data_IF_501797005698
#
_entry.id   IF_501797005698
#
_cell.length_a   1.000
_cell.length_b   1.000
_cell.length_c   1.000
_cell.angle_alpha   90.00
_cell.angle_beta   90.00
_cell.angle_gamma   90.00
#
_symmetry.space_group_name_H-M   'P 1'
#
loop_
_entity.id
_entity.type
_entity.pdbx_description
1 polymer ?
#
# COMPACT_ATOMS: atom_id res chain seq x y z
N UNK A 1 -10.48 -48.96 -38.67
CA UNK A 1 -11.57 -48.16 -38.57
C UNK A 1 -10.91 -47.07 -37.99
N UNK A 2 -10.36 -45.83 -38.55
CA UNK A 2 -9.59 -44.81 -37.76
C UNK A 2 -10.53 -43.72 -36.93
N UNK A 3 -10.00 -43.57 -35.78
CA UNK A 3 -10.70 -42.61 -34.88
C UNK A 3 -10.73 -41.01 -34.99
N UNK A 4 -11.90 -39.84 -35.37
CA UNK A 4 -11.71 -39.31 -36.16
C UNK A 4 -10.69 -38.51 -34.97
N UNK A 5 -10.02 -36.88 -35.29
CA UNK A 5 -9.14 -36.51 -34.81
C UNK A 5 -10.05 -35.13 -33.78
N UNK A 6 -9.65 -34.64 -32.58
CA UNK A 6 -10.55 -33.35 -31.92
C UNK A 6 -9.87 -31.91 -32.93
N UNK A 7 -11.23 -31.40 -32.94
CA UNK A 7 -11.18 -30.09 -33.58
C UNK A 7 -9.70 -29.37 -32.58
N UNK A 8 -9.33 -28.46 -33.40
CA UNK A 8 -7.87 -27.85 -33.05
C UNK A 8 -8.54 -26.36 -32.16
N UNK A 9 -7.80 -26.18 -31.41
CA UNK A 9 -7.92 -25.01 -30.46
C UNK A 9 -7.95 -23.70 -31.17
N UNK A 10 -8.46 -22.41 -30.95
CA UNK A 10 -8.24 -21.65 -32.22
C UNK A 10 -7.07 -20.67 -31.71
N UNK A 11 -5.80 -20.84 -32.46
CA UNK A 11 -4.89 -20.02 -32.38
C UNK A 11 -5.06 -18.78 -32.21
N UNK A 12 -4.35 -18.51 -30.32
CA UNK A 12 -4.45 -17.06 -30.04
C UNK A 12 -3.46 -16.49 -30.79
N UNK A 13 -3.67 -14.93 -31.09
CA UNK A 13 -2.69 -13.90 -31.66
C UNK A 13 -1.57 -13.46 -30.28
N UNK A 14 -0.41 -14.02 -30.23
CA UNK A 14 0.86 -13.51 -29.40
C UNK A 14 0.84 -12.30 -29.54
N UNK A 15 0.38 -11.16 -29.20
CA UNK A 15 0.17 -9.92 -28.59
C UNK A 15 0.44 -9.67 -26.97
N UNK A 16 1.53 -9.65 -26.61
CA UNK A 16 2.58 -9.13 -25.70
C UNK A 16 1.51 -8.22 -25.38
N UNK A 17 0.04 -7.77 -24.64
CA UNK A 17 -0.65 -6.62 -23.76
C UNK A 17 -0.18 -6.33 -22.65
N UNK A 18 0.89 -6.06 -22.50
CA UNK A 18 0.99 -4.89 -21.00
C UNK A 18 0.25 -3.94 -21.07
N UNK A 19 -1.02 -4.04 -20.84
CA UNK A 19 -1.67 -3.07 -20.72
C UNK A 19 -1.38 -2.23 -19.57
N UNK A 20 -0.15 -0.72 -20.07
CA UNK A 20 -0.16 -0.03 -18.83
C UNK A 20 -1.76 0.75 -18.69
N UNK A 21 -2.26 0.95 -17.99
CA UNK A 21 -3.64 1.99 -18.00
C UNK A 21 -2.89 2.96 -18.03
N UNK A 22 -2.69 3.89 -19.09
CA UNK A 22 -2.35 4.70 -19.70
C UNK A 22 -3.89 5.97 -19.12
N UNK A 23 -3.94 6.47 -17.77
CA UNK A 23 -4.67 7.52 -17.13
C UNK A 23 -4.12 8.56 -17.81
N UNK A 24 -4.72 8.74 -19.43
CA UNK A 24 -4.95 10.35 -19.95
C UNK A 24 -5.59 10.91 -18.93
N UNK A 25 -4.49 11.54 -17.80
CA UNK A 25 -5.34 13.11 -17.39
C UNK A 25 -4.41 13.81 -17.84
N UNK A 26 -4.88 14.69 -18.80
CA UNK A 26 -4.67 15.93 -18.93
C UNK A 26 -3.75 16.49 -18.15
N UNK A 27 -2.26 16.24 -18.28
CA UNK A 27 -0.98 17.03 -17.23
C UNK A 27 -0.91 18.59 -18.19
N UNK A 28 -1.70 19.46 -18.93
CA UNK A 28 -1.36 20.47 -19.52
C UNK A 28 -1.29 21.48 -17.96
N UNK A 29 -0.08 21.76 -17.34
CA UNK A 29 -0.23 22.92 -16.77
C UNK A 29 -0.61 22.78 -15.16
N UNK A 30 0.37 21.98 -14.33
CA UNK A 30 1.12 21.92 -13.41
C UNK A 30 2.92 22.47 -12.91
N UNK A 31 3.04 23.08 -13.00
CA UNK A 31 4.70 23.18 -12.93
C UNK A 31 5.26 22.01 -11.44
N UNK A 32 6.24 21.56 -12.47
CA UNK A 32 6.49 20.24 -11.82
C UNK A 32 7.38 20.82 -10.19
N UNK A 33 6.22 20.43 -9.61
CA UNK A 33 6.72 20.73 -7.73
C UNK A 33 7.13 19.18 -7.43
N UNK A 34 8.87 19.90 -7.90
CA UNK A 34 9.43 18.27 -6.95
C UNK A 34 9.06 17.28 -6.04
N UNK A 35 8.33 16.89 -6.45
CA UNK A 35 7.79 15.63 -5.52
C UNK A 35 9.39 15.09 -4.65
N UNK A 36 9.29 15.49 -3.56
CA UNK A 36 10.40 14.98 -2.26
C UNK A 36 10.66 13.93 -2.68
N UNK A 37 12.47 13.87 -2.83
CA UNK A 37 13.26 12.30 -3.09
C UNK A 37 12.08 11.49 -1.76
N UNK A 38 12.35 10.40 -2.26
CA UNK A 38 11.78 9.09 -1.66
C UNK A 38 12.76 9.31 -0.63
N UNK A 39 11.88 9.24 0.97
CA UNK A 39 13.32 8.88 1.98
C UNK A 39 13.62 7.72 1.35
N UNK A 40 15.18 7.62 1.66
CA UNK A 40 16.32 6.38 1.06
C UNK A 40 16.32 5.70 2.71
N UNK A 41 15.50 6.34 3.93
CA UNK A 41 15.16 5.06 5.20
C UNK A 41 14.18 5.01 5.04
N UNK A 42 13.95 3.51 4.52
CA UNK A 42 12.83 2.82 5.20
C UNK A 42 12.16 3.69 6.71
N UNK A 43 10.78 4.11 6.34
CA UNK A 43 10.04 4.65 7.44
C UNK A 43 10.30 3.79 8.69
N UNK A 44 10.53 4.02 10.19
CA UNK A 44 10.53 3.07 11.04
C UNK A 44 9.03 2.11 11.07
N UNK A 45 9.41 0.97 10.95
CA UNK A 45 8.39 0.16 10.58
C UNK A 45 7.33 -0.26 11.85
N UNK A 46 5.78 0.84 11.48
CA UNK A 46 4.80 0.78 12.06
C UNK A 46 4.57 -0.07 12.56
N UNK A 47 4.47 -0.72 14.18
CA UNK A 47 4.10 -2.31 14.64
C UNK A 47 2.25 -2.06 14.55
N UNK A 48 1.68 -1.31 14.30
CA UNK A 48 0.43 -1.20 13.83
C UNK A 48 0.26 -1.76 12.29
N UNK A 49 1.15 -1.33 11.31
CA UNK A 49 0.78 -1.69 9.97
C UNK A 49 1.66 -2.45 9.66
N UNK A 50 2.33 -3.10 10.28
CA UNK A 50 2.89 -4.76 10.36
C UNK A 50 2.02 -5.50 10.96
N UNK A 51 1.44 -5.02 12.13
CA UNK A 51 0.24 -6.14 12.67
C UNK A 51 -0.78 -6.43 11.70
N UNK A 52 -1.23 -5.04 10.80
CA UNK A 52 -2.23 -5.05 10.30
C UNK A 52 -1.62 -5.94 8.37
N UNK A 53 -0.88 -6.34 7.99
CA UNK A 53 -0.15 -6.83 7.37
C UNK A 53 -0.47 -8.20 7.79
N UNK A 54 -0.16 -8.82 8.55
CA UNK A 54 -0.20 -9.69 8.94
C UNK A 54 -1.71 -10.64 9.02
N UNK A 55 -2.68 -9.84 9.69
CA UNK A 55 -3.88 -10.38 9.54
C UNK A 55 -4.62 -10.15 8.42
N UNK A 56 -4.19 -9.51 7.27
CA UNK A 56 -4.75 -9.35 5.68
C UNK A 56 -3.90 -10.37 5.06
N UNK A 57 -2.95 -10.89 5.32
CA UNK A 57 -2.02 -11.55 4.62
C UNK A 57 -1.97 -12.96 4.91
N UNK A 58 -2.59 -13.22 6.37
CA UNK A 58 -2.64 -14.61 6.80
C UNK A 58 -4.46 -15.39 5.82
N UNK A 59 -4.35 -16.45 4.93
CA UNK A 59 -5.09 -17.02 4.27
C UNK A 59 -6.46 -17.43 5.16
N UNK A 60 -5.94 -17.98 6.37
CA UNK A 60 -7.23 -18.38 7.37
C UNK A 60 -7.75 -17.48 8.12
N UNK A 61 -7.41 -15.77 8.11
CA UNK A 61 -8.60 -14.87 8.21
C UNK A 61 -9.14 -14.46 7.00
N UNK A 62 -9.18 -15.67 6.02
CA UNK A 62 -10.01 -15.33 4.84
C UNK A 62 -11.54 -15.51 4.74
N UNK A 63 -12.43 -14.66 4.41
CA UNK A 63 -13.79 -15.67 4.10
C UNK A 63 -14.07 -16.17 2.39
N UNK A 64 -15.00 -17.36 2.34
CA UNK A 64 -15.18 -17.63 0.61
C UNK A 64 -15.49 -16.49 0.08
N UNK A 65 -15.86 -15.29 0.50
CA UNK A 65 -15.74 -14.02 -0.50
C UNK A 65 -14.96 -13.52 -0.75
N UNK A 66 -13.76 -13.56 0.14
CA UNK A 66 -12.28 -12.98 0.05
C UNK A 66 -12.37 -11.83 1.01
N UNK A 67 -13.53 -11.67 1.90
CA UNK A 67 -13.78 -10.78 3.07
C UNK A 67 -12.15 -11.21 4.45
N UNK A 68 -11.86 -10.11 4.95
CA UNK A 68 -11.06 -10.46 5.76
C UNK A 68 -11.96 -10.57 7.34
N UNK A 69 -11.91 -11.85 7.76
CA UNK A 69 -12.41 -11.95 9.10
C UNK A 69 -11.29 -11.38 10.26
N UNK A 70 -12.01 -10.61 11.09
CA UNK A 70 -10.96 -10.06 12.19
C UNK A 70 -12.39 -10.44 13.51
N UNK A 71 -11.21 -11.12 14.89
CA UNK A 71 -12.11 -11.74 15.76
C UNK A 71 -11.92 -10.20 16.69
N UNK A 72 -13.07 -9.98 17.49
CA UNK A 72 -12.80 -9.06 18.55
C UNK A 72 -11.56 -9.22 19.59
N UNK A 73 -11.09 -10.23 19.94
CA UNK A 73 -9.18 -9.90 20.49
C UNK A 73 -9.04 -9.05 19.50
N UNK A 74 -8.42 -9.70 18.37
CA UNK A 74 -8.03 -8.51 17.05
C UNK A 74 -7.98 -7.10 16.79
N UNK A 75 -9.52 -7.17 17.17
CA UNK A 75 -10.08 -5.81 17.02
C UNK A 75 -9.69 -4.64 18.20
N UNK A 76 -9.80 -5.27 19.48
CA UNK A 76 -9.35 -4.50 20.54
C UNK A 76 -7.81 -4.34 20.61
N UNK A 77 -6.77 -4.97 19.86
CA UNK A 77 -5.51 -5.10 19.87
C UNK A 77 -5.51 -4.09 18.36
N UNK A 78 -6.01 -3.85 17.46
CA UNK A 78 -5.67 -2.61 16.88
C UNK A 78 -6.13 -1.51 17.27
N UNK A 79 -7.18 -1.97 18.03
CA UNK A 79 -7.33 -0.26 18.68
C UNK A 79 -6.70 0.32 19.59
N UNK A 80 -6.03 -0.27 19.93
CA UNK A 80 -4.68 -0.32 21.38
C UNK A 80 -3.61 0.42 20.40
N UNK A 81 -3.37 -0.42 19.28
CA UNK A 81 -1.72 -0.49 18.42
C UNK A 81 -2.29 0.92 17.68
N UNK A 82 -3.15 1.65 17.01
CA UNK A 82 -3.68 2.60 16.69
C UNK A 82 -3.19 4.34 17.35
N UNK A 83 -4.04 3.82 18.62
CA UNK A 83 -3.97 5.17 19.72
C UNK A 83 -2.74 4.89 19.93
N UNK A 84 -1.97 3.92 20.07
CA UNK A 84 -0.44 3.95 20.37
C UNK A 84 0.41 4.84 19.31
N UNK A 85 0.21 4.35 18.55
CA UNK A 85 0.70 5.22 17.14
C UNK A 85 0.04 6.11 16.33
N UNK A 86 -0.84 7.12 16.80
CA UNK A 86 -1.41 8.50 17.14
C UNK A 86 -0.68 8.97 18.01
N UNK A 87 -0.47 8.83 18.46
CA UNK A 87 0.56 8.98 20.31
C UNK A 87 1.61 9.09 19.78
N UNK A 88 2.53 8.75 19.14
CA UNK A 88 3.74 8.53 18.69
C UNK A 88 3.70 9.54 17.55
N UNK A 89 2.49 9.81 16.53
CA UNK A 89 2.82 10.19 15.19
C UNK A 89 2.76 12.23 15.55
N UNK A 90 2.06 12.45 16.57
CA UNK A 90 1.80 13.56 17.70
C UNK A 90 3.22 14.22 17.85
N UNK A 91 3.97 13.04 18.51
CA UNK A 91 4.79 13.41 19.54
C UNK A 91 6.06 13.49 17.78
N UNK A 92 6.08 13.11 17.14
CA UNK A 92 7.19 13.36 15.87
C UNK A 92 6.79 14.55 15.69
N UNK A 93 5.52 14.78 15.04
CA UNK A 93 5.44 15.98 14.47
C UNK A 93 5.52 17.55 15.24
N UNK A 94 5.49 17.47 17.15
CA UNK A 94 6.48 18.18 17.92
C UNK A 94 7.46 18.37 17.42
N UNK A 95 8.23 17.18 17.66
CA UNK A 95 9.65 17.67 17.18
C UNK A 95 10.55 17.91 16.28
N UNK A 96 9.67 17.58 15.08
CA UNK A 96 9.39 18.23 13.44
C UNK A 96 9.39 19.89 13.22
N UNK A 97 8.68 20.10 14.10
CA UNK A 97 7.82 21.71 14.49
C UNK A 97 9.14 22.41 15.48
N UNK A 98 9.71 21.86 15.98
CA UNK A 98 10.85 22.14 16.80
C UNK A 98 11.95 22.72 15.93
N UNK A 99 12.29 21.32 15.27
CA UNK A 99 13.56 21.13 14.50
C UNK A 99 13.77 22.41 13.56
N UNK A 100 12.05 22.62 12.47
CA UNK A 100 11.66 23.53 11.67
C UNK A 100 12.23 24.78 12.46
N UNK A 101 11.78 25.37 13.64
CA UNK A 101 11.79 26.22 14.34
C UNK A 101 13.48 26.91 14.59
N UNK A 102 14.42 25.30 14.52
CA UNK A 102 15.62 25.97 14.82
C UNK A 102 16.64 26.08 13.55
N UNK A 103 16.13 25.86 12.37
CA UNK A 103 16.67 25.78 10.90
C UNK A 103 15.93 27.21 10.68
N UNK A 104 15.11 27.81 11.28
CA UNK A 104 14.95 29.42 10.75
C UNK A 104 15.50 30.28 11.61
N UNK A 105 16.18 29.59 12.65
CA UNK A 105 17.25 30.52 13.71
C UNK A 105 18.32 30.92 13.13
N UNK A 106 18.43 30.24 12.32
CA UNK A 106 20.64 30.39 11.73
C UNK A 106 19.73 30.56 10.08
N UNK A 107 19.91 31.54 9.73
CA UNK A 107 20.32 32.57 8.35
C UNK A 107 21.60 31.73 7.02
#
# INVERSE_FOLDING_TARGET
MAHPRPPEPPKLPNHTQRVVSENDMDLENAAPTRLPNKPSVNPPSSIFLTFLAGIIGNPNNRLADGAVKIDLNSLGTMQRMMDAEATRLSKLEERVEQLESFEARFP
#
